data_IF_878784379333
#
_entry.id   IF_878784379333
#
_cell.length_a   1.000
_cell.length_b   1.000
_cell.length_c   1.000
_cell.angle_alpha   90.00
_cell.angle_beta   90.00
_cell.angle_gamma   90.00
#
_symmetry.space_group_name_H-M   'P 1'
#
loop_
_entity.id
_entity.type
_entity.pdbx_description
1 polymer ?
#
# COMPACT_ATOMS: atom_id res chain seq x y z
N UNK A 1 -5.96 -19.32 -16.00
CA UNK A 1 -7.43 -19.32 -15.27
C UNK A 1 -8.71 -18.41 -16.14
N UNK A 2 -9.54 -19.14 -16.41
CA UNK A 2 -11.02 -18.87 -17.14
C UNK A 2 -11.62 -18.27 -15.48
N UNK A 3 -11.98 -16.93 -15.67
CA UNK A 3 -13.60 -16.67 -14.57
C UNK A 3 -14.37 -17.65 -14.99
N UNK A 4 -15.21 -18.79 -14.14
CA UNK A 4 -16.24 -19.53 -14.83
C UNK A 4 -17.48 -18.41 -14.59
N UNK A 5 -17.92 -17.23 -15.45
CA UNK A 5 -18.88 -16.45 -15.58
C UNK A 5 -20.29 -17.27 -15.70
N UNK A 6 -20.32 -18.31 -15.76
CA UNK A 6 -21.57 -19.10 -15.27
C UNK A 6 -22.09 -19.25 -14.50
N UNK A 7 -20.67 -19.01 -13.41
CA UNK A 7 -20.98 -19.74 -11.70
C UNK A 7 -21.91 -17.93 -10.73
N UNK A 8 -21.36 -16.83 -11.92
CA UNK A 8 -21.82 -15.55 -10.89
C UNK A 8 -23.39 -15.52 -10.73
N UNK A 9 -23.98 -16.57 -11.37
CA UNK A 9 -25.54 -16.38 -11.03
C UNK A 9 -25.91 -17.33 -10.35
N UNK A 10 -25.00 -18.17 -9.37
CA UNK A 10 -25.45 -19.45 -8.31
C UNK A 10 -24.91 -18.34 -7.43
N UNK A 11 -24.31 -17.35 -7.24
CA UNK A 11 -23.80 -17.07 -5.86
C UNK A 11 -24.46 -16.41 -4.40
N UNK A 12 -25.07 -17.30 -3.68
CA UNK A 12 -25.95 -16.77 -2.18
C UNK A 12 -25.37 -15.64 -1.86
N UNK A 13 -26.13 -14.61 -1.72
CA UNK A 13 -25.84 -13.36 -0.71
C UNK A 13 -25.24 -13.82 0.57
N UNK A 14 -25.43 -15.07 1.24
CA UNK A 14 -24.30 -15.16 2.09
C UNK A 14 -22.88 -15.39 2.18
N UNK A 15 -22.47 -16.22 0.39
CA UNK A 15 -21.38 -16.21 0.06
C UNK A 15 -21.02 -14.72 -0.21
N UNK A 16 -21.65 -13.69 -0.94
CA UNK A 16 -21.29 -12.39 -1.15
C UNK A 16 -21.07 -11.29 0.14
N UNK A 17 -21.56 -12.04 0.99
CA UNK A 17 -21.38 -10.83 2.04
C UNK A 17 -20.53 -11.46 3.29
N UNK A 18 -20.02 -12.23 3.06
CA UNK A 18 -18.56 -13.13 3.70
C UNK A 18 -17.48 -12.48 3.29
N UNK A 19 -17.57 -12.49 1.44
CA UNK A 19 -16.41 -12.24 0.65
C UNK A 19 -16.39 -10.60 0.91
N UNK A 20 -17.60 -10.06 0.69
CA UNK A 20 -17.24 -8.42 0.99
C UNK A 20 -16.97 -8.37 2.41
N UNK A 21 -16.90 -9.01 3.39
CA UNK A 21 -16.12 -8.67 4.71
C UNK A 21 -15.00 -8.90 4.78
N UNK A 22 -14.98 -9.87 3.95
CA UNK A 22 -13.30 -10.54 3.86
C UNK A 22 -12.28 -9.35 3.18
N UNK A 23 -13.10 -8.99 2.28
CA UNK A 23 -12.20 -8.08 1.65
C UNK A 23 -12.48 -6.29 2.16
N UNK A 24 -13.03 -6.02 2.87
CA UNK A 24 -13.29 -4.67 3.69
C UNK A 24 -12.31 -4.64 4.83
N UNK A 25 -12.03 -6.42 5.25
CA UNK A 25 -11.03 -6.21 6.73
C UNK A 25 -9.51 -6.39 5.72
N UNK A 26 -9.54 -6.54 4.53
CA UNK A 26 -8.37 -7.11 3.89
C UNK A 26 -7.56 -5.53 3.53
N UNK A 27 -8.59 -4.96 3.17
CA UNK A 27 -8.31 -3.28 2.86
C UNK A 27 -8.00 -2.42 3.90
N UNK A 28 -8.98 -2.81 4.81
CA UNK A 28 -7.96 -2.47 6.46
C UNK A 28 -6.48 -3.36 6.47
N UNK A 29 -5.99 -4.54 6.98
CA UNK A 29 -4.89 -5.02 7.07
C UNK A 29 -3.78 -4.13 6.03
N UNK A 30 -4.37 -4.00 4.72
CA UNK A 30 -3.25 -3.55 3.64
C UNK A 30 -2.71 -1.70 4.59
N UNK A 31 -3.71 -1.01 5.29
CA UNK A 31 -3.16 0.50 5.84
C UNK A 31 -2.42 0.02 7.04
N UNK A 32 -1.97 -1.25 7.92
CA UNK A 32 -1.72 -1.46 8.18
C UNK A 32 -0.44 -1.75 7.97
N UNK A 33 -0.70 -2.84 7.07
CA UNK A 33 1.22 -3.54 6.38
C UNK A 33 1.23 -2.07 5.75
N UNK A 34 0.99 -1.04 4.84
CA UNK A 34 1.59 -0.07 4.21
C UNK A 34 2.42 0.91 5.48
N UNK A 35 1.99 0.98 6.70
CA UNK A 35 2.46 2.07 7.91
C UNK A 35 3.55 0.95 8.13
N UNK A 36 3.97 -0.79 8.32
CA UNK A 36 4.45 -0.74 8.95
C UNK A 36 5.91 -1.18 8.00
N UNK A 37 5.65 -1.48 6.81
CA UNK A 37 6.50 -1.74 5.82
C UNK A 37 7.21 0.02 5.37
N UNK A 38 6.71 0.78 5.14
CA UNK A 38 7.01 2.13 5.27
C UNK A 38 8.12 2.86 6.55
N UNK A 39 7.51 2.37 7.81
CA UNK A 39 8.48 2.84 8.96
C UNK A 39 9.37 1.97 9.34
N UNK A 40 9.33 0.20 8.71
CA UNK A 40 10.19 -0.68 9.70
C UNK A 40 10.97 -1.27 8.55
N UNK A 41 10.91 -1.47 7.35
CA UNK A 41 11.14 -1.83 6.08
C UNK A 41 11.96 -0.51 5.16
N UNK A 42 11.13 -0.19 4.58
CA UNK A 42 11.39 1.56 3.72
C UNK A 42 12.55 2.01 4.43
N UNK A 43 12.47 2.35 5.75
CA UNK A 43 12.88 3.47 6.67
C UNK A 43 14.01 2.42 7.62
N UNK A 44 14.56 1.37 7.70
CA UNK A 44 15.21 0.48 7.95
C UNK A 44 16.69 1.32 8.36
N UNK A 45 16.72 2.61 8.23
CA UNK A 45 17.66 4.07 7.86
C UNK A 45 18.97 3.51 8.63
N UNK A 46 18.59 3.82 10.33
CA UNK A 46 20.03 3.50 11.17
C UNK A 46 20.42 2.19 11.77
N UNK A 47 19.49 0.93 11.22
CA UNK A 47 19.72 -0.37 11.65
C UNK A 47 20.33 -0.92 10.02
N UNK A 48 20.63 -0.20 9.09
CA UNK A 48 20.91 -0.89 7.67
C UNK A 48 22.55 -1.19 7.79
N UNK A 49 22.99 -2.21 7.61
CA UNK A 49 24.63 -3.07 7.51
C UNK A 49 25.31 -1.90 6.57
N UNK A 50 26.59 -1.65 6.93
CA UNK A 50 27.35 -0.83 6.22
C UNK A 50 28.05 -1.93 4.94
N UNK A 51 26.95 -2.67 3.99
CA UNK A 51 27.29 -3.30 2.73
C UNK A 51 26.56 -3.35 2.06
N UNK A 52 27.39 -3.09 0.26
CA UNK A 52 26.84 -2.82 -1.38
C UNK A 52 25.10 -3.61 -1.06
N UNK A 53 25.11 -4.94 -0.52
CA UNK A 53 24.29 -5.50 -1.32
C UNK A 53 23.14 -4.46 -0.24
N UNK A 54 23.24 -4.09 0.94
CA UNK A 54 21.82 -3.67 2.21
C UNK A 54 21.87 -2.72 1.72
N UNK A 55 22.85 -1.51 1.27
CA UNK A 55 22.41 0.05 0.87
C UNK A 55 21.76 -0.12 -0.82
N UNK A 56 22.09 -1.30 -1.45
CA UNK A 56 21.08 -1.56 -3.12
C UNK A 56 19.82 -1.79 -2.62
N UNK A 57 20.26 -2.96 -1.79
CA UNK A 57 18.37 -3.25 -1.76
C UNK A 57 17.48 -2.22 -0.99
N UNK A 58 17.59 -1.47 -0.24
CA UNK A 58 17.08 0.13 0.21
C UNK A 58 16.81 1.11 -0.28
N UNK A 59 18.02 1.23 -1.22
CA UNK A 59 17.65 2.24 -2.62
C UNK A 59 16.64 1.58 -3.55
N UNK A 60 16.98 0.34 -3.63
CA UNK A 60 15.83 -0.02 -4.70
C UNK A 60 14.23 -0.07 -4.04
N UNK A 61 14.25 -0.55 -2.87
CA UNK A 61 13.15 -0.55 -1.69
C UNK A 61 12.68 0.93 -2.05
N UNK A 62 13.47 1.54 -1.35
CA UNK A 62 12.46 3.23 -1.13
C UNK A 62 13.45 4.73 -1.41
N UNK A 63 15.07 4.31 -1.14
CA UNK A 63 15.70 5.22 -0.86
C UNK A 63 15.97 6.29 -2.31
N UNK A 64 15.44 5.51 -3.51
CA UNK A 64 15.21 6.06 -4.89
C UNK A 64 14.24 7.23 -4.92
N UNK A 65 13.51 6.85 -4.21
CA UNK A 65 11.98 7.64 -4.32
C UNK A 65 12.42 8.97 -3.59
N UNK A 66 13.13 8.71 -1.85
CA UNK A 66 13.28 9.70 -1.07
C UNK A 66 14.84 10.63 -2.01
N UNK A 67 15.46 9.97 -2.65
CA UNK A 67 16.60 10.90 -3.74
C UNK A 67 15.81 11.44 -4.90
N UNK A 68 14.64 11.04 -5.60
CA UNK A 68 14.55 11.39 -6.81
C UNK A 68 12.67 11.89 -6.81
N UNK A 69 12.09 12.55 -5.50
CA UNK A 69 10.60 11.94 -5.13
C UNK A 69 9.67 12.36 -6.22
N UNK A 70 10.09 13.21 -7.42
CA UNK A 70 9.35 13.60 -8.89
C UNK A 70 9.77 13.17 -9.94
N UNK A 71 10.68 12.10 -10.03
CA UNK A 71 10.38 11.07 -11.02
C UNK A 71 9.78 10.00 -11.37
N UNK A 72 8.57 10.37 -12.06
CA UNK A 72 7.35 9.26 -12.28
C UNK A 72 8.23 7.80 -12.74
N UNK A 73 8.78 7.48 -12.82
CA UNK A 73 8.80 6.00 -13.22
C UNK A 73 9.64 5.42 -12.45
N UNK A 74 9.92 6.04 -11.09
CA UNK A 74 10.69 5.39 -9.85
C UNK A 74 9.37 5.64 -8.80
N UNK A 75 8.51 6.05 -8.99
CA UNK A 75 7.35 6.34 -7.44
C UNK A 75 6.75 4.63 -7.07
N UNK A 76 6.26 3.77 -8.06
CA UNK A 76 5.89 2.40 -7.80
C UNK A 76 6.92 1.88 -7.47
N UNK A 77 6.91 0.55 -6.79
CA UNK A 77 8.17 -0.52 -6.54
C UNK A 77 7.66 -1.03 -8.11
N UNK A 78 8.82 -1.74 -8.69
CA UNK A 78 8.74 -2.35 -9.61
C UNK A 78 8.15 -3.66 -9.04
N UNK A 79 7.57 -4.62 -10.21
CA UNK A 79 6.74 -5.84 -9.63
C UNK A 79 7.27 -7.02 -9.41
N UNK A 80 8.81 -7.51 -9.69
CA UNK A 80 9.34 -8.22 -8.60
C UNK A 80 9.86 -7.79 -7.68
N UNK A 81 10.05 -6.48 -7.21
CA UNK A 81 10.16 -6.04 -6.07
C UNK A 81 8.69 -6.06 -4.98
N UNK A 82 7.40 -5.95 -5.80
CA UNK A 82 6.53 -6.02 -4.77
C UNK A 82 6.08 -7.34 -4.79
N UNK A 83 6.53 -8.46 -5.97
CA UNK A 83 5.99 -9.94 -5.71
C UNK A 83 6.86 -10.42 -4.33
N UNK A 84 8.12 -9.95 -4.01
CA UNK A 84 9.00 -10.43 -3.01
C UNK A 84 8.51 -10.03 -2.02
N UNK A 85 7.73 -8.67 -2.22
CA UNK A 85 6.71 -8.56 -0.62
C UNK A 85 5.62 -9.23 -0.19
N UNK A 86 5.10 -9.11 -1.31
CA UNK A 86 3.59 -10.00 -1.34
C UNK A 86 3.70 -11.49 -1.01
N UNK A 87 4.33 -11.83 -1.31
CA UNK A 87 4.59 -13.56 -1.49
C UNK A 87 4.85 -13.89 0.03
N UNK A 88 5.02 -13.29 0.98
CA UNK A 88 5.71 -14.01 2.66
C UNK A 88 4.25 -13.52 2.98
N UNK A 89 3.85 -12.97 2.91
CA UNK A 89 2.22 -12.23 3.42
C UNK A 89 0.74 -12.82 3.05
N UNK A 90 0.80 -13.06 1.92
CA UNK A 90 0.04 -14.19 0.88
C UNK A 90 0.16 -15.56 1.52
N UNK A 91 1.18 -15.92 1.78
CA UNK A 91 1.79 -17.46 2.91
C UNK A 91 1.28 -17.55 3.81
N UNK A 92 1.61 -16.39 4.79
CA UNK A 92 1.10 -16.41 5.75
C UNK A 92 -0.45 -16.10 5.87
N UNK A 93 -1.08 -15.28 5.14
CA UNK A 93 -2.27 -15.39 5.18
C UNK A 93 -3.00 -16.78 5.10
N UNK A 94 -2.44 -17.43 3.94
CA UNK A 94 -3.00 -18.85 3.71
C UNK A 94 -2.85 -19.70 4.89
N UNK A 95 -1.67 -19.38 5.65
CA UNK A 95 -0.99 -20.21 6.84
C UNK A 95 -2.23 -20.06 8.51
N UNK A 96 -2.59 -18.36 8.32
CA UNK A 96 -3.97 -18.43 9.53
C UNK A 96 -5.16 -18.22 9.19
N UNK A 97 -5.75 -18.37 8.06
CA UNK A 97 -7.11 -18.30 7.47
C UNK A 97 -7.85 -19.65 6.71
N UNK A 98 -8.63 -19.93 6.71
CA UNK A 98 -8.99 -20.74 5.90
C UNK A 98 -9.08 -20.23 4.20
N UNK A 99 -8.70 -21.56 3.24
CA UNK A 99 -8.22 -20.87 1.63
C UNK A 99 -9.72 -19.93 1.23
N UNK A 100 -10.82 -19.45 1.33
CA UNK A 100 -11.77 -18.65 1.13
C UNK A 100 -11.90 -17.76 1.94
N UNK A 101 -11.36 -17.59 3.13
CA UNK A 101 -11.20 -16.23 3.66
C UNK A 101 -10.09 -15.60 3.40
N UNK A 102 -8.92 -16.48 3.52
CA UNK A 102 -7.50 -15.97 2.81
C UNK A 102 -7.57 -15.10 1.58
N UNK A 103 -8.68 -15.74 0.79
CA UNK A 103 -8.28 -15.22 -0.69
C UNK A 103 -9.31 -14.05 -0.29
N UNK A 104 -10.18 -14.07 0.17
CA UNK A 104 -11.02 -12.56 0.21
C UNK A 104 -10.36 -11.84 0.77
N UNK A 105 -9.39 -11.52 1.71
CA UNK A 105 -8.84 -11.00 2.61
C UNK A 105 -7.41 -10.63 1.52
N UNK A 106 -6.89 -11.66 0.74
CA UNK A 106 -5.66 -11.07 -0.32
C UNK A 106 -6.48 -10.25 -1.54
N UNK A 107 -7.70 -10.85 -1.62
CA UNK A 107 -8.27 -9.66 -2.73
C UNK A 107 -8.14 -8.42 -2.27
N UNK A 108 -8.88 -8.09 -1.00
CA UNK A 108 -9.38 -6.95 -0.20
C UNK A 108 -7.69 -6.17 -0.34
N UNK A 109 -6.63 -6.74 0.45
CA UNK A 109 -5.57 -5.77 0.41
C UNK A 109 -4.84 -5.84 -0.30
N UNK A 110 -4.87 -6.20 -1.53
CA UNK A 110 -4.76 -6.23 -2.63
C UNK A 110 -4.71 -5.35 -3.65
N UNK A 111 -6.28 -5.17 -3.94
CA UNK A 111 -6.78 -4.27 -4.95
C UNK A 111 -6.98 -2.63 -4.08
N UNK A 112 -6.97 -2.54 -2.67
CA UNK A 112 -6.55 -1.31 -2.16
C UNK A 112 -5.33 -0.83 -2.01
N UNK A 113 -4.19 -1.80 -2.13
CA UNK A 113 -2.82 -1.31 -2.39
C UNK A 113 -2.68 -1.13 -3.60
N UNK A 114 -3.23 -1.58 -4.57
CA UNK A 114 -3.19 -0.70 -6.53
C UNK A 114 -3.94 0.28 -6.18
N UNK A 115 -4.89 0.67 -6.07
CA UNK A 115 -5.79 1.76 -5.77
C UNK A 115 -5.04 2.80 -5.32
N UNK A 116 -4.11 2.18 -3.75
CA UNK A 116 -4.05 3.80 -3.29
C UNK A 116 -2.18 4.47 -3.96
N UNK A 117 -1.70 3.17 -4.40
CA UNK A 117 -0.65 3.54 -6.29
C UNK A 117 -1.21 4.37 -6.93
N UNK A 118 -2.25 4.35 -7.51
CA UNK A 118 -2.90 4.68 -8.43
C UNK A 118 -3.21 5.79 -8.10
N UNK A 119 -3.77 5.89 -7.08
CA UNK A 119 -3.86 7.61 -6.52
C UNK A 119 -2.87 8.40 -6.38
N UNK A 120 -1.80 7.95 -5.74
CA UNK A 120 -0.55 8.69 -5.09
C UNK A 120 0.34 9.40 -6.16
N UNK A 121 0.29 7.91 -7.03
CA UNK A 121 1.41 8.31 -8.28
C UNK A 121 0.23 9.45 -9.51
N UNK A 122 -0.68 9.98 -8.74
CA UNK A 122 -1.79 10.74 -9.73
C UNK A 122 -2.21 10.18 -11.04
N UNK A 123 -2.44 8.68 -11.00
CA UNK A 123 -2.45 8.22 -12.28
C UNK A 123 -4.17 7.70 -12.63
N UNK A 124 -4.73 7.10 -11.22
CA UNK A 124 -6.37 7.05 -11.09
C UNK A 124 -6.74 8.71 -11.21
N UNK A 125 -6.19 9.47 -10.63
CA UNK A 125 -6.32 11.28 -10.65
C UNK A 125 -6.22 11.62 -12.21
N UNK A 126 -5.26 11.19 -13.27
CA UNK A 126 -5.15 11.22 -14.34
C UNK A 126 -6.46 11.11 -15.15
N UNK A 127 -7.07 10.14 -14.96
CA UNK A 127 -7.78 9.44 -15.68
C UNK A 127 -9.34 9.68 -15.22
N UNK A 128 -9.39 10.33 -14.17
CA UNK A 128 -10.77 10.91 -13.71
C UNK A 128 -10.48 12.12 -13.90
N UNK A 129 -9.76 13.47 -14.12
CA UNK A 129 -9.25 14.76 -14.08
C UNK A 129 -8.86 15.15 -15.56
N UNK A 130 -9.36 14.45 -16.43
CA UNK A 130 -9.84 15.19 -17.49
C UNK A 130 -10.98 15.99 -17.46
N UNK A 131 -12.23 15.83 -16.14
CA UNK A 131 -12.95 16.72 -16.11
C UNK A 131 -13.32 16.97 -14.38
N UNK A 132 -12.29 17.06 -13.42
CA UNK A 132 -12.29 17.27 -12.08
C UNK A 132 -11.46 17.99 -11.42
N UNK A 133 -11.65 18.26 -10.16
CA UNK A 133 -10.80 18.74 -8.80
C UNK A 133 -10.30 17.52 -8.08
N UNK A 134 -9.35 17.50 -7.58
CA UNK A 134 -8.65 15.98 -6.28
C UNK A 134 -9.81 16.61 -4.90
N UNK A 135 -10.39 15.76 -4.94
CA UNK A 135 -10.80 15.86 -3.14
C UNK A 135 -9.93 16.02 -2.16
N UNK A 136 -10.76 17.34 -1.27
CA UNK A 136 -10.16 18.11 -0.30
C UNK A 136 -8.56 16.75 0.46
N UNK A 137 -9.24 15.59 1.18
CA UNK A 137 -8.30 14.79 1.72
C UNK A 137 -7.24 14.32 1.19
N UNK A 138 -7.45 14.17 -0.21
CA UNK A 138 -6.65 13.50 -0.71
C UNK A 138 -5.24 15.04 -1.69
N UNK A 139 -5.82 16.03 -1.16
CA UNK A 139 -4.15 17.16 -1.22
C UNK A 139 -4.68 17.12 -0.65
N UNK A 140 -4.80 17.16 1.43
CA UNK A 140 -4.08 17.35 2.24
C UNK A 140 -3.25 15.68 2.69
N UNK A 141 -3.57 14.44 2.43
CA UNK A 141 -2.32 13.63 2.18
C UNK A 141 -1.40 13.37 1.76
N UNK A 142 -1.52 14.36 0.42
CA UNK A 142 -0.67 14.29 -0.37
C UNK A 142 0.30 15.74 0.15
N UNK A 143 0.12 17.15 0.12
CA UNK A 143 0.49 17.96 1.23
C UNK A 143 1.04 16.91 2.78
N UNK A 144 0.73 16.23 3.10
CA UNK A 144 1.21 15.31 4.29
C UNK A 144 2.22 14.54 3.84
N UNK A 145 2.44 14.17 2.90
CA UNK A 145 3.74 12.54 2.36
C UNK A 145 4.85 13.44 1.58
N UNK A 146 4.34 14.97 1.24
CA UNK A 146 5.48 15.68 0.82
C UNK A 146 5.81 16.07 2.27
N UNK A 147 4.86 16.44 2.82
CA UNK A 147 5.99 17.27 4.20
C UNK A 147 7.05 16.16 5.19
N UNK A 148 6.68 14.53 4.94
CA UNK A 148 7.74 13.66 5.08
C UNK A 148 8.72 13.46 3.98
N UNK A 149 8.94 13.50 3.24
CA UNK A 149 10.13 13.45 2.12
C UNK A 149 10.69 15.05 1.88
N UNK A 150 10.36 16.20 2.69
CA UNK A 150 10.89 17.15 2.71
C UNK A 150 10.86 18.32 4.12
N UNK A 151 10.75 18.18 4.69
CA UNK A 151 10.70 18.13 6.31
C UNK A 151 11.21 17.24 7.45
N UNK A 152 10.61 16.13 7.56
CA UNK A 152 11.13 14.81 8.42
C UNK A 152 10.75 13.84 7.74
N UNK A 153 11.52 13.08 7.42
CA UNK A 153 11.29 11.50 7.05
C UNK A 153 11.26 10.34 8.26
N UNK A 154 11.66 10.75 9.31
CA UNK A 154 11.68 10.09 10.29
C UNK A 154 10.14 9.72 11.16
N UNK A 155 9.41 11.03 10.35
CA UNK A 155 7.70 11.09 10.49
C UNK A 155 6.46 11.03 9.42
N UNK A 156 5.41 10.53 9.93
CA UNK A 156 4.17 10.69 8.31
C UNK A 156 4.37 9.43 7.49
N UNK A 157 4.55 8.15 8.40
CA UNK A 157 4.65 6.92 7.29
C UNK A 157 3.07 6.37 6.78
N UNK A 158 1.89 7.06 7.11
CA UNK A 158 0.25 6.79 6.61
C UNK A 158 0.70 7.54 5.48
N UNK A 159 0.72 6.79 3.98
CA UNK A 159 0.03 7.36 2.97
C UNK A 159 -1.06 7.30 2.80
N UNK A 160 -1.54 6.54 2.91
CA UNK A 160 -2.93 6.68 2.22
C UNK A 160 -4.12 7.28 3.26
N UNK A 161 -3.65 7.40 5.16
CA UNK A 161 -4.46 7.90 6.16
C UNK A 161 -3.21 8.13 7.26
N UNK A 162 -3.77 8.79 7.96
CA UNK A 162 -2.64 8.88 9.39
C UNK A 162 -3.37 8.09 10.37
N UNK A 163 -3.86 7.51 10.53
CA UNK A 163 -4.90 6.79 11.72
C UNK A 163 -3.29 5.41 12.14
N UNK A 164 -2.62 4.97 11.20
CA UNK A 164 -1.58 4.46 12.27
C UNK A 164 -0.28 5.30 13.06
N UNK A 165 -0.40 6.35 12.03
CA UNK A 165 0.65 7.01 12.91
C UNK A 165 -0.01 7.79 13.93
N UNK A 166 -1.40 8.02 14.25
CA UNK A 166 -2.12 8.58 15.00
C UNK A 166 -1.80 7.77 16.06
N UNK A 167 -2.01 6.25 15.96
CA UNK A 167 -1.95 4.90 17.22
C UNK A 167 -0.47 5.02 17.62
N UNK A 168 0.33 4.79 16.48
CA UNK A 168 1.74 4.49 17.03
C UNK A 168 2.63 5.97 16.97
N UNK A 169 2.02 7.15 17.41
CA UNK A 169 2.56 8.40 17.88
C UNK A 169 3.71 9.19 16.75
N UNK A 170 3.54 8.77 15.64
CA UNK A 170 4.28 9.24 14.28
C UNK A 170 3.86 10.22 13.67
N UNK A 171 2.75 10.77 14.21
CA UNK A 171 2.17 12.52 13.21
C UNK A 171 2.94 12.88 12.59
N UNK A 172 3.03 13.69 11.41
CA UNK A 172 3.61 14.66 11.06
C UNK A 172 3.11 16.17 11.05
N UNK A 173 3.56 17.05 12.55
CA UNK A 173 2.91 18.23 12.28
C UNK A 173 3.10 19.26 11.22
N UNK A 174 2.17 19.02 10.56
CA UNK A 174 2.18 20.19 8.87
C UNK A 174 1.70 20.94 8.54
#
# INVERSE_FOLDING_TARGET
PTLPLSGLANLSADSLSKTLICFFIGSFIWTLLEHIFHRFLFHVDYYLPDKPIFLLLHFLLHGVHHCVPMDRLRLVMPPPLFAMLEWPMTRLAYKIFPLAVANGIISGAFTFCELSNLYHNGRLLRLMLHHSQLPAYLKEMKKYHLAHHYKNFDLGFGVTSKIWDIVFNTVLPV
#
